data_IF_426895258039
#
_entry.id   IF_426895258039
#
_cell.length_a   1.000
_cell.length_b   1.000
_cell.length_c   1.000
_cell.angle_alpha   90.00
_cell.angle_beta   90.00
_cell.angle_gamma   90.00
#
_symmetry.space_group_name_H-M   'P 1'
#
loop_
_entity.id
_entity.type
_entity.pdbx_description
1 polymer ?
#
# COMPACT_ATOMS: atom_id res chain seq x y z
N UNK A 1 -23.02 -7.44 -88.00
CA UNK A 1 -22.08 -7.93 -86.87
C UNK A 1 -21.41 -6.80 -86.00
N UNK A 2 -22.16 -6.54 -85.29
CA UNK A 2 -21.76 -5.52 -84.05
C UNK A 2 -21.94 -5.65 -82.89
N UNK A 3 -21.60 -6.35 -81.61
CA UNK A 3 -21.56 -6.73 -80.41
C UNK A 3 -21.53 -5.91 -79.62
N UNK A 4 -22.41 -6.12 -79.18
CA UNK A 4 -23.01 -4.61 -77.49
C UNK A 4 -22.38 -5.46 -76.42
N UNK A 5 -21.22 -5.08 -75.70
CA UNK A 5 -20.52 -5.11 -74.52
C UNK A 5 -21.13 -4.56 -73.12
N UNK A 6 -21.90 -5.02 -71.95
CA UNK A 6 -22.14 -4.71 -71.58
C UNK A 6 -21.11 -4.46 -70.05
N UNK A 7 -21.11 -3.45 -69.67
CA UNK A 7 -20.33 -2.70 -68.44
C UNK A 7 -20.47 -3.16 -67.43
N UNK A 8 -20.14 -4.02 -66.65
CA UNK A 8 -20.73 -4.50 -65.06
C UNK A 8 -20.33 -3.44 -64.26
N UNK A 9 -20.64 -2.73 -63.62
CA UNK A 9 -20.08 -1.65 -62.24
C UNK A 9 -19.93 -2.63 -61.29
N UNK A 10 -18.98 -3.06 -60.71
CA UNK A 10 -18.86 -3.64 -59.24
C UNK A 10 -18.42 -2.62 -58.65
N UNK A 11 -19.74 -1.99 -57.35
CA UNK A 11 -19.42 -1.32 -56.06
C UNK A 11 -18.71 -2.08 -55.11
N UNK A 12 -17.39 -1.63 -55.11
CA UNK A 12 -16.93 -1.61 -53.60
C UNK A 12 -17.51 -0.74 -52.70
N UNK A 13 -18.33 -1.52 -51.34
CA UNK A 13 -18.36 -1.24 -50.13
C UNK A 13 -17.38 -0.83 -49.28
N UNK A 14 -16.86 -0.11 -49.39
CA UNK A 14 -15.53 0.28 -48.12
C UNK A 14 -16.10 0.07 -47.60
N UNK A 15 -15.66 -0.51 -46.06
CA UNK A 15 -15.93 -1.17 -44.65
C UNK A 15 -15.00 -0.43 -44.62
N UNK A 16 -15.34 0.67 -43.49
CA UNK A 16 -14.12 1.59 -43.15
C UNK A 16 -13.53 0.47 -41.88
N UNK A 17 -12.61 0.78 -42.05
CA UNK A 17 -11.61 -0.51 -40.59
C UNK A 17 -11.93 0.30 -39.12
N UNK A 18 -12.53 0.02 -38.85
CA UNK A 18 -12.72 0.02 -37.30
C UNK A 18 -11.16 -0.27 -36.48
N UNK A 19 -10.55 0.71 -36.10
CA UNK A 19 -9.36 0.83 -35.29
C UNK A 19 -10.21 0.23 -34.39
N UNK A 20 -10.15 -1.43 -33.90
CA UNK A 20 -10.51 -2.64 -32.82
C UNK A 20 -8.81 -1.83 -31.81
N UNK A 21 -9.15 -0.93 -30.81
CA UNK A 21 -8.59 -0.68 -29.87
C UNK A 21 -8.17 -1.80 -29.21
N UNK A 22 -6.80 -2.46 -28.87
CA UNK A 22 -6.77 -4.14 -28.13
C UNK A 22 -7.44 -3.44 -26.87
N UNK A 23 -8.52 -3.91 -26.67
CA UNK A 23 -8.97 -4.25 -25.33
C UNK A 23 -7.36 -5.22 -24.39
N UNK A 24 -6.94 -3.76 -23.16
CA UNK A 24 -5.89 -5.10 -22.60
C UNK A 24 -6.84 -5.67 -21.80
N UNK A 25 -6.43 -7.26 -21.95
CA UNK A 25 -6.86 -8.07 -21.58
C UNK A 25 -6.40 -8.58 -20.01
N UNK A 26 -6.64 -8.17 -19.06
CA UNK A 26 -6.31 -8.42 -17.73
C UNK A 26 -6.30 -10.11 -17.67
N UNK A 27 -5.09 -10.02 -17.35
CA UNK A 27 -4.28 -11.79 -17.35
C UNK A 27 -5.01 -12.51 -15.92
N UNK A 28 -5.44 -11.41 -14.91
CA UNK A 28 -5.45 -11.49 -13.90
C UNK A 28 -6.75 -10.88 -13.04
N UNK A 29 -7.71 -11.24 -12.17
CA UNK A 29 -8.24 -10.38 -11.12
C UNK A 29 -8.09 -9.55 -10.75
N UNK A 30 -7.07 -8.52 -10.75
CA UNK A 30 -6.53 -6.90 -10.45
C UNK A 30 -7.34 -6.45 -10.86
N UNK A 31 -7.78 -5.30 -10.15
CA UNK A 31 -8.44 -4.56 -10.80
C UNK A 31 -7.80 -2.71 -10.21
N UNK A 32 -7.11 -2.55 -11.17
CA UNK A 32 -6.79 -0.72 -11.19
C UNK A 32 -7.83 0.29 -10.30
N UNK A 33 -8.84 0.30 -10.83
CA UNK A 33 -9.89 1.37 -9.76
C UNK A 33 -9.93 0.64 -7.98
N UNK A 34 -9.81 -0.44 -8.17
CA UNK A 34 -10.29 -0.99 -6.78
C UNK A 34 -8.92 -0.95 -5.89
N UNK A 35 -7.54 -1.05 -6.74
CA UNK A 35 -6.08 -0.58 -6.55
C UNK A 35 -6.43 1.28 -5.98
N UNK A 36 -6.64 2.36 -6.99
CA UNK A 36 -6.68 3.67 -6.22
C UNK A 36 -7.45 3.70 -5.18
N UNK A 37 -8.42 3.25 -5.19
CA UNK A 37 -9.52 2.71 -3.78
C UNK A 37 -8.77 3.23 -2.60
N UNK A 38 -8.14 1.54 -2.60
CA UNK A 38 -7.23 1.01 -1.48
C UNK A 38 -6.11 2.21 -1.34
N UNK A 39 -5.54 2.41 -2.03
CA UNK A 39 -4.23 3.47 -2.29
C UNK A 39 -4.81 4.65 -1.32
N UNK A 40 -6.19 5.42 -1.12
CA UNK A 40 -6.57 6.35 -0.63
C UNK A 40 -6.69 5.84 0.60
N UNK A 41 -7.23 4.92 0.87
CA UNK A 41 -7.42 3.77 2.17
C UNK A 41 -5.81 4.10 2.99
N UNK A 42 -4.77 3.66 2.41
CA UNK A 42 -3.51 3.46 3.01
C UNK A 42 -2.82 4.66 3.23
N UNK A 43 -3.47 6.01 2.33
CA UNK A 43 -2.86 7.11 2.34
C UNK A 43 -3.23 7.44 3.59
N UNK A 44 -4.57 7.40 3.50
CA UNK A 44 -5.54 7.81 4.85
C UNK A 44 -4.92 7.40 6.50
N UNK A 45 -4.46 6.57 6.82
CA UNK A 45 -3.67 5.98 7.50
C UNK A 45 -2.78 6.95 8.25
N UNK A 46 -2.01 7.48 6.83
CA UNK A 46 -1.30 8.86 8.21
C UNK A 46 -1.03 9.81 8.57
N UNK A 47 -2.51 10.22 8.29
CA UNK A 47 -3.24 11.26 8.71
C UNK A 47 -3.61 10.62 10.15
N UNK A 48 -4.16 12.00 11.09
CA UNK A 48 -4.13 12.24 12.40
C UNK A 48 -5.97 11.15 12.61
N UNK A 49 -6.51 11.36 11.32
CA UNK A 49 -8.23 10.91 10.97
C UNK A 49 -8.34 10.16 9.37
N UNK A 50 -8.78 9.21 9.32
CA UNK A 50 -8.53 8.54 7.82
C UNK A 50 -10.24 8.62 7.19
N UNK A 51 -10.99 9.85 7.93
CA UNK A 51 -12.79 10.30 7.76
C UNK A 51 -12.45 11.01 5.77
N UNK A 52 -11.16 11.78 6.27
CA UNK A 52 -11.12 12.66 4.93
C UNK A 52 -11.21 11.23 3.40
N UNK A 53 -9.93 10.52 3.86
CA UNK A 53 -10.07 9.59 2.51
C UNK A 53 -11.23 8.73 2.60
N UNK A 54 -11.61 8.45 3.44
CA UNK A 54 -12.76 7.09 3.79
C UNK A 54 -13.77 7.79 2.75
N UNK A 55 -14.28 9.03 2.67
CA UNK A 55 -15.24 10.10 2.26
C UNK A 55 -14.70 10.52 0.72
N UNK A 56 -13.74 10.33 0.60
CA UNK A 56 -12.94 10.61 -0.95
C UNK A 56 -13.56 9.95 -1.91
N UNK A 57 -12.68 8.47 -1.36
CA UNK A 57 -12.81 6.65 -1.34
C UNK A 57 -14.43 6.55 -2.14
N UNK A 58 -14.77 6.74 -1.16
CA UNK A 58 -16.20 6.60 -0.80
C UNK A 58 -17.34 7.63 -1.44
N UNK A 59 -17.48 7.73 -2.78
CA UNK A 59 -18.62 8.96 -3.10
C UNK A 59 -19.67 8.74 -2.49
N UNK A 60 -20.68 7.62 -1.87
CA UNK A 60 -21.72 7.11 -1.57
C UNK A 60 -21.93 8.42 -0.16
N UNK A 61 -23.39 8.91 -0.50
CA UNK A 61 -24.21 9.27 0.51
C UNK A 61 -24.88 8.49 1.51
N UNK A 62 -24.12 7.35 2.28
CA UNK A 62 -24.80 6.81 3.38
C UNK A 62 -23.58 6.02 3.98
N UNK A 63 -23.77 5.53 5.29
CA UNK A 63 -22.50 5.20 6.21
C UNK A 63 -21.99 4.27 6.49
N UNK A 64 -20.37 4.28 5.80
CA UNK A 64 -19.93 3.32 6.28
C UNK A 64 -19.03 4.09 7.86
N UNK A 65 -19.06 2.96 8.82
CA UNK A 65 -18.69 2.67 10.10
C UNK A 65 -17.32 2.42 9.79
N UNK A 66 -16.61 3.92 10.37
CA UNK A 66 -15.12 3.40 11.02
C UNK A 66 -15.13 2.94 12.28
N UNK A 67 -15.02 2.08 12.33
CA UNK A 67 -15.44 0.17 13.31
C UNK A 67 -13.97 0.34 14.60
N UNK A 68 -13.10 0.63 14.14
CA UNK A 68 -11.74 0.48 15.00
C UNK A 68 -10.44 1.33 14.38
N UNK A 69 -9.84 2.04 15.00
CA UNK A 69 -8.54 2.84 15.28
C UNK A 69 -7.40 2.64 15.93
N UNK A 70 -6.76 2.41 15.96
CA UNK A 70 -5.76 1.80 16.95
C UNK A 70 -3.81 2.67 16.49
N UNK A 71 -3.67 3.21 17.43
CA UNK A 71 -2.28 3.47 17.41
C UNK A 71 -1.41 3.20 18.61
N UNK A 72 -0.72 2.11 18.45
CA UNK A 72 0.42 1.57 19.13
C UNK A 72 1.62 1.87 19.53
N UNK A 73 2.68 1.99 20.73
CA UNK A 73 3.69 1.70 20.26
C UNK A 73 3.90 0.29 19.83
N UNK A 74 4.75 -0.34 18.49
CA UNK A 74 4.73 -1.50 18.30
C UNK A 74 6.27 -2.30 18.09
N UNK A 75 7.48 -1.33 18.54
CA UNK A 75 8.87 -2.01 18.93
C UNK A 75 9.30 -1.18 20.01
N UNK A 76 10.47 -1.63 20.39
CA UNK A 76 11.51 -1.36 21.55
C UNK A 76 11.64 -0.28 21.35
N UNK A 77 11.60 0.33 19.76
CA UNK A 77 12.16 2.01 19.70
C UNK A 77 10.92 2.63 20.04
N UNK A 78 9.88 2.39 20.23
CA UNK A 78 8.72 3.34 20.83
C UNK A 78 8.35 3.82 18.86
N UNK A 79 8.44 3.07 18.18
CA UNK A 79 7.76 3.36 16.99
C UNK A 79 6.37 3.18 17.20
N UNK A 80 5.51 4.02 16.82
CA UNK A 80 4.23 3.75 16.43
C UNK A 80 3.88 3.22 15.59
N UNK A 81 2.78 2.23 15.68
CA UNK A 81 2.41 1.58 14.10
C UNK A 81 0.63 1.96 14.43
N UNK A 82 0.16 2.15 13.55
CA UNK A 82 -1.28 2.30 13.51
C UNK A 82 -2.32 0.75 12.62
N UNK A 83 -3.27 0.97 12.69
CA UNK A 83 -4.77 0.37 11.87
C UNK A 83 -5.56 0.82 11.80
N UNK A 84 -6.72 0.64 11.34
CA UNK A 84 -8.12 0.80 11.46
C UNK A 84 -8.85 -0.20 10.50
N UNK A 85 -9.94 -0.11 10.88
CA UNK A 85 -11.21 -1.19 10.13
C UNK A 85 -11.99 -0.57 9.85
N UNK A 86 -12.61 -0.24 8.87
CA UNK A 86 -14.09 -0.08 8.09
C UNK A 86 -14.82 -1.24 7.39
N UNK A 87 -15.85 -1.07 8.09
CA UNK A 87 -17.26 -1.78 7.48
C UNK A 87 -18.04 -1.00 6.26
N UNK A 88 -18.41 -1.98 5.38
CA UNK A 88 -19.27 -1.66 4.43
C UNK A 88 -20.69 -2.24 4.56
N UNK A 89 -21.73 -2.15 5.06
CA UNK A 89 -22.48 -3.30 5.17
C UNK A 89 -23.43 -3.45 4.25
N UNK A 90 -23.46 -2.32 3.26
CA UNK A 90 -24.13 -2.59 2.18
C UNK A 90 -23.68 -3.46 1.54
N UNK A 91 -22.24 -3.72 1.20
CA UNK A 91 -21.42 -4.70 0.34
C UNK A 91 -21.29 -5.61 1.05
N UNK A 92 -21.22 -5.92 2.41
CA UNK A 92 -21.16 -6.58 3.73
C UNK A 92 -19.58 -7.23 3.13
N UNK A 93 -18.95 -6.17 3.47
CA UNK A 93 -17.46 -5.53 2.97
C UNK A 93 -16.53 -5.36 3.98
N UNK A 94 -15.11 -5.95 4.87
CA UNK A 94 -14.22 -5.35 5.06
C UNK A 94 -13.26 -4.88 4.97
N UNK A 95 -13.00 -3.81 5.26
CA UNK A 95 -11.11 -3.70 5.05
C UNK A 95 -10.63 -2.91 6.39
N UNK A 96 -9.90 -3.92 5.96
CA UNK A 96 -8.05 -3.90 7.27
C UNK A 96 -7.08 -3.07 6.53
N UNK A 97 -6.98 -1.86 7.54
CA UNK A 97 -5.76 -1.16 6.85
C UNK A 97 -4.59 -0.58 7.49
N UNK A 98 -3.64 -1.19 7.34
CA UNK A 98 -2.44 -0.52 8.43
C UNK A 98 -1.34 0.69 7.66
N UNK A 99 -1.12 1.36 8.44
CA UNK A 99 -0.59 2.51 8.15
C UNK A 99 1.35 2.26 8.08
N UNK A 100 2.07 2.74 7.12
CA UNK A 100 3.63 2.30 7.19
C UNK A 100 4.10 3.34 8.20
N UNK A 101 5.41 3.55 8.34
CA UNK A 101 6.30 4.23 9.31
C UNK A 101 6.06 6.02 9.11
N UNK A 102 5.81 6.90 10.20
CA UNK A 102 5.90 8.48 10.12
C UNK A 102 7.04 9.11 10.05
N UNK A 103 8.17 8.39 10.71
CA UNK A 103 9.35 8.95 11.30
C UNK A 103 10.45 9.15 10.02
N UNK A 104 10.61 8.04 9.66
CA UNK A 104 11.73 7.32 8.73
C UNK A 104 11.81 7.59 7.29
N UNK A 105 12.56 8.99 7.04
CA UNK A 105 13.00 9.60 5.42
C UNK A 105 14.25 9.44 5.16
N UNK A 106 15.13 8.63 6.06
CA UNK A 106 16.04 8.27 5.16
C UNK A 106 16.24 6.46 5.21
N UNK A 107 15.20 6.47 3.70
CA UNK A 107 14.95 5.07 3.52
C UNK A 107 15.72 4.25 3.39
N UNK A 108 16.64 4.38 3.76
CA UNK A 108 17.84 3.50 3.37
C UNK A 108 19.08 3.25 4.82
N UNK A 109 19.14 4.14 5.82
CA UNK A 109 20.09 3.88 7.30
C UNK A 109 19.90 2.49 7.66
N UNK A 110 18.44 2.08 7.70
CA UNK A 110 18.37 0.53 8.05
C UNK A 110 17.97 0.00 6.47
N UNK A 111 18.78 -0.48 6.13
CA UNK A 111 19.58 -1.90 5.36
C UNK A 111 19.17 -2.85 6.58
N UNK A 112 19.26 -2.75 7.48
CA UNK A 112 19.94 -3.04 8.89
C UNK A 112 19.09 -3.67 10.22
N UNK A 113 17.99 -3.66 10.12
CA UNK A 113 16.86 -4.12 10.83
C UNK A 113 16.20 -5.37 10.09
N UNK A 114 16.07 -4.94 8.72
CA UNK A 114 15.54 -6.24 7.57
C UNK A 114 16.75 -7.34 8.70
N UNK A 115 18.09 -7.49 8.75
CA UNK A 115 18.50 -8.89 9.32
C UNK A 115 18.04 -9.29 10.82
N UNK A 116 17.13 -8.77 10.91
CA UNK A 116 16.40 -9.76 11.96
C UNK A 116 16.29 -10.75 11.83
N UNK A 117 16.88 -11.97 12.98
CA UNK A 117 16.36 -13.17 12.17
C UNK A 117 14.91 -14.04 11.98
N UNK A 118 15.12 -14.19 10.85
CA UNK A 118 13.06 -15.12 11.04
C UNK A 118 12.61 -15.88 12.01
N UNK A 119 11.51 -15.66 11.85
CA UNK A 119 10.74 -16.14 12.71
C UNK A 119 9.91 -17.22 12.66
N UNK A 120 9.66 -18.47 12.97
CA UNK A 120 8.72 -19.05 12.85
C UNK A 120 6.91 -18.29 12.73
N UNK A 121 6.46 -18.23 11.67
CA UNK A 121 4.81 -17.84 11.20
C UNK A 121 3.65 -18.85 11.87
N UNK A 122 3.87 -19.35 13.05
CA UNK A 122 2.77 -20.68 13.07
C UNK A 122 3.38 -21.94 12.29
N UNK A 123 3.84 -22.23 12.06
CA UNK A 123 4.79 -23.83 11.54
C UNK A 123 4.46 -23.38 10.44
N UNK A 124 3.81 -22.30 9.76
CA UNK A 124 4.08 -22.25 7.79
C UNK A 124 5.18 -21.77 6.91
N UNK A 125 6.43 -21.67 8.03
CA UNK A 125 7.30 -20.49 7.47
C UNK A 125 7.70 -19.73 8.15
N UNK A 126 8.93 -18.80 7.56
CA UNK A 126 9.57 -17.72 8.76
C UNK A 126 9.15 -16.24 8.19
N UNK A 127 8.40 -15.40 9.12
CA UNK A 127 8.27 -13.84 8.82
C UNK A 127 9.75 -13.00 9.87
N UNK A 128 9.64 -12.01 8.91
CA UNK A 128 10.84 -10.94 9.27
C UNK A 128 10.19 -10.91 10.96
N UNK A 129 11.00 -10.70 11.91
CA UNK A 129 10.02 -10.82 13.52
C UNK A 129 9.76 -9.53 13.73
N UNK A 130 10.52 -8.28 12.78
CA UNK A 130 10.19 -7.23 12.87
C UNK A 130 8.35 -6.64 12.65
N UNK A 131 8.23 -7.04 11.22
CA UNK A 131 7.01 -6.96 11.06
C UNK A 131 5.96 -8.23 11.74
N UNK A 132 6.40 -9.27 12.14
CA UNK A 132 6.04 -10.25 13.25
C UNK A 132 5.42 -9.52 14.18
N UNK A 133 6.13 -8.72 15.13
CA UNK A 133 5.94 -8.07 16.58
C UNK A 133 4.90 -6.84 16.36
N UNK A 134 5.19 -6.34 15.33
CA UNK A 134 4.23 -5.09 14.74
C UNK A 134 2.93 -5.58 14.47
N UNK A 135 2.47 -6.49 14.16
CA UNK A 135 0.99 -6.95 13.62
C UNK A 135 1.00 -7.85 15.19
N UNK A 136 1.17 -8.40 15.86
CA UNK A 136 0.94 -8.78 16.93
C UNK A 136 0.35 -8.24 17.65
N UNK A 137 1.27 -7.03 17.84
CA UNK A 137 0.82 -6.14 18.35
C UNK A 137 -0.86 -5.14 18.15
N UNK A 138 -1.06 -5.21 17.45
CA UNK A 138 -1.79 -4.64 16.59
C UNK A 138 -3.42 -5.57 16.20
N UNK A 139 -2.83 -7.03 16.26
CA UNK A 139 -3.75 -8.34 16.00
C UNK A 139 -5.24 -8.01 17.11
N UNK A 140 -5.05 -7.92 18.06
CA UNK A 140 -6.09 -8.11 18.76
C UNK A 140 -7.40 -7.05 18.19
N UNK A 141 -7.28 -6.14 17.68
CA UNK A 141 -8.18 -5.16 17.00
C UNK A 141 -8.27 -5.66 15.78
N UNK A 142 -8.12 -6.26 15.04
CA UNK A 142 -8.17 -7.00 13.98
C UNK A 142 -8.84 -7.87 13.65
N UNK A 143 -8.66 -8.67 14.84
CA UNK A 143 -9.47 -9.59 15.10
C UNK A 143 -10.71 -9.75 15.85
N UNK A 144 -11.12 -8.50 16.49
CA UNK A 144 -11.83 -8.41 16.99
C UNK A 144 -13.07 -7.57 16.13
N UNK A 145 -12.43 -6.79 14.59
CA UNK A 145 -13.24 -6.59 13.74
C UNK A 145 -13.51 -7.97 12.87
N UNK A 146 -12.61 -8.86 12.74
CA UNK A 146 -12.59 -10.31 11.92
C UNK A 146 -13.83 -10.79 12.35
N UNK A 147 -14.03 -10.97 14.51
CA UNK A 147 -15.00 -11.74 14.68
C UNK A 147 -16.81 -10.94 14.61
N UNK A 148 -16.40 -9.62 14.51
CA UNK A 148 -17.40 -8.59 15.00
C UNK A 148 -18.52 -9.01 13.13
N UNK A 149 -17.98 -9.09 12.76
CA UNK A 149 -18.42 -8.95 11.22
C UNK A 149 -18.40 -10.65 10.21
N UNK A 150 -18.34 -12.10 10.64
CA UNK A 150 -17.91 -12.81 10.35
C UNK A 150 -18.33 -13.33 8.87
N UNK A 151 -19.62 -12.86 8.05
CA UNK A 151 -19.85 -13.40 7.20
C UNK A 151 -19.74 -11.94 5.99
N UNK A 152 -18.85 -11.47 6.60
CA UNK A 152 -18.40 -10.08 5.44
C UNK A 152 -16.66 -10.68 4.59
N UNK A 153 -16.91 -10.39 3.46
CA UNK A 153 -15.57 -10.69 2.53
C UNK A 153 -14.70 -9.41 3.39
N UNK A 154 -13.45 -9.58 3.02
CA UNK A 154 -12.08 -8.83 3.56
C UNK A 154 -11.50 -8.30 2.79
N UNK A 155 -10.98 -7.53 2.79
CA UNK A 155 -9.57 -6.98 1.75
C UNK A 155 -8.73 -5.92 2.64
N UNK A 156 -7.43 -6.68 2.78
CA UNK A 156 -6.39 -5.83 3.64
C UNK A 156 -5.50 -4.87 2.41
N UNK A 157 -4.98 -3.60 3.54
CA UNK A 157 -4.35 -3.22 2.20
C UNK A 157 -3.20 -2.43 3.14
N UNK A 158 -2.26 -1.60 2.51
CA UNK A 158 -1.38 -0.99 3.17
C UNK A 158 -0.18 -0.48 2.61
N UNK A 159 0.63 0.52 2.73
CA UNK A 159 1.53 1.11 1.82
C UNK A 159 2.96 1.07 2.63
N UNK A 160 4.10 0.35 2.43
CA UNK A 160 5.77 0.03 2.88
C UNK A 160 5.32 -0.78 4.12
N UNK A 161 5.66 -0.20 5.28
CA UNK A 161 5.79 -1.20 6.46
C UNK A 161 4.02 -1.82 6.59
N UNK A 162 2.75 -0.82 6.32
CA UNK A 162 1.76 -1.34 6.19
C UNK A 162 1.50 -2.43 5.41
N UNK A 163 2.32 -2.69 4.12
CA UNK A 163 2.12 -3.40 3.09
C UNK A 163 2.34 -5.23 3.74
N UNK A 164 3.77 -4.80 4.16
CA UNK A 164 3.71 -5.97 5.17
C UNK A 164 2.80 -6.37 5.96
N UNK A 165 2.53 -5.75 6.63
CA UNK A 165 1.67 -6.27 8.03
C UNK A 165 0.24 -6.58 7.73
N UNK A 166 -0.38 -6.20 6.37
CA UNK A 166 -1.72 -6.19 5.73
C UNK A 166 -0.74 -7.77 5.12
N UNK A 167 0.10 -7.79 4.32
CA UNK A 167 0.39 -9.44 3.86
C UNK A 167 0.28 -10.58 5.07
N UNK A 168 1.26 -10.11 6.24
CA UNK A 168 0.56 -11.22 7.81
C UNK A 168 -0.49 -11.35 7.84
N UNK A 169 -1.32 -10.10 7.98
CA UNK A 169 -2.55 -10.48 8.80
C UNK A 169 -3.51 -10.91 7.68
N UNK A 170 -3.82 -10.65 6.59
CA UNK A 170 -4.59 -11.30 5.51
C UNK A 170 -3.97 -12.90 5.59
N UNK A 171 -2.60 -13.73 5.75
CA UNK A 171 -2.50 -15.25 5.92
C UNK A 171 -3.30 -15.62 7.09
N UNK A 172 -2.83 -14.77 8.40
CA UNK A 172 -3.67 -14.89 9.70
C UNK A 172 -4.80 -15.47 9.35
N UNK A 173 -5.38 -14.57 9.08
CA UNK A 173 -7.31 -14.52 8.71
C UNK A 173 -7.24 -16.00 7.90
N UNK A 174 -6.47 -15.96 7.41
CA UNK A 174 -7.40 -17.47 6.55
C UNK A 174 -6.92 -18.86 7.83
N UNK A 175 -5.32 -18.32 8.36
CA UNK A 175 -4.33 -19.68 8.91
C UNK A 175 -5.58 -19.87 10.20
N UNK A 176 -6.36 -18.94 10.85
CA UNK A 176 -7.22 -19.21 11.83
C UNK A 176 -8.21 -19.24 11.80
N UNK A 177 -8.74 -19.31 10.47
CA UNK A 177 -10.13 -20.11 10.23
C UNK A 177 -11.27 -18.63 10.56
N UNK A 178 -10.65 -17.67 10.44
CA UNK A 178 -11.73 -16.52 10.35
C UNK A 178 -12.19 -16.28 9.47
N UNK A 179 -11.63 -16.48 8.22
CA UNK A 179 -12.19 -16.48 7.13
C UNK A 179 -11.75 -17.39 5.53
N UNK A 180 -12.73 -18.36 5.28
CA UNK A 180 -12.09 -18.96 4.11
C UNK A 180 -11.45 -17.96 2.99
N UNK A 181 -10.47 -18.89 1.79
CA UNK A 181 -9.61 -18.12 1.00
C UNK A 181 -10.48 -17.23 -0.16
N UNK A 182 -11.45 -17.58 -0.33
CA UNK A 182 -12.29 -16.75 -1.66
C UNK A 182 -13.13 -15.68 -0.83
N UNK A 183 -12.88 -15.25 0.12
CA UNK A 183 -13.66 -14.14 0.82
C UNK A 183 -12.31 -12.96 1.36
N UNK A 184 -11.14 -13.21 1.16
CA UNK A 184 -9.70 -12.19 1.42
C UNK A 184 -9.00 -11.94 0.13
N UNK A 185 -8.59 -10.96 0.29
CA UNK A 185 -7.90 -10.02 -0.76
C UNK A 185 -6.87 -9.48 -0.07
N UNK A 186 -5.67 -8.81 -0.81
CA UNK A 186 -4.69 -8.01 -0.76
C UNK A 186 -4.25 -7.22 -1.72
N UNK A 187 -4.01 -5.95 -1.45
CA UNK A 187 -3.62 -5.13 -2.36
C UNK A 187 -2.47 -4.36 -1.34
N UNK A 188 -1.49 -4.19 -1.61
CA UNK A 188 -0.43 -3.33 -1.03
C UNK A 188 0.64 -2.51 -2.00
N UNK A 189 1.12 -1.67 -1.47
CA UNK A 189 1.82 -0.43 -2.13
C UNK A 189 3.10 -0.46 -1.94
N UNK A 190 4.04 -0.91 -2.55
CA UNK A 190 5.61 -0.84 -2.06
C UNK A 190 6.20 -1.44 -1.05
N UNK A 191 5.42 -2.41 -0.82
CA UNK A 191 5.50 -4.03 0.19
C UNK A 191 6.96 -4.55 -0.07
N UNK A 192 7.72 -4.59 1.11
CA UNK A 192 8.83 -5.36 1.35
C UNK A 192 8.98 -6.81 0.92
N UNK A 193 9.90 -7.60 1.41
CA UNK A 193 9.40 -8.68 0.98
C UNK A 193 9.39 -9.30 2.83
N UNK A 194 8.74 -10.23 2.70
CA UNK A 194 7.81 -10.55 4.34
C UNK A 194 8.31 -11.37 5.36
N UNK A 195 9.09 -12.23 4.74
CA UNK A 195 9.48 -13.37 5.40
C UNK A 195 10.25 -14.66 3.72
N UNK A 196 10.34 -15.83 4.64
CA UNK A 196 11.10 -16.97 3.45
C UNK A 196 10.05 -17.57 2.18
N UNK A 197 10.55 -18.14 1.26
CA UNK A 197 9.71 -18.59 0.52
C UNK A 197 9.36 -19.64 0.72
N UNK A 198 9.02 -20.87 1.50
CA UNK A 198 8.38 -21.59 2.58
C UNK A 198 6.52 -20.61 3.02
N UNK A 199 6.89 -19.39 3.52
CA UNK A 199 5.69 -18.48 3.67
C UNK A 199 4.83 -17.91 2.89
N UNK A 200 5.85 -17.40 1.45
CA UNK A 200 5.54 -17.09 0.21
C UNK A 200 4.52 -18.31 0.08
N UNK A 201 4.39 -19.15 -1.00
CA UNK A 201 3.92 -20.46 -1.01
C UNK A 201 3.05 -20.32 -0.43
N UNK A 202 2.60 -20.50 1.12
CA UNK A 202 1.63 -21.07 2.11
C UNK A 202 0.55 -19.45 1.58
N UNK A 203 1.53 -18.70 1.38
CA UNK A 203 0.89 -17.41 1.33
C UNK A 203 -0.26 -17.22 0.14
N UNK A 204 0.25 -17.33 -1.32
CA UNK A 204 -0.05 -17.85 -2.27
C UNK A 204 -1.27 -19.10 -2.51
N UNK A 205 -1.29 -19.98 -1.78
CA UNK A 205 -2.15 -20.69 -1.29
C UNK A 205 -3.38 -20.43 -0.60
N UNK A 206 -3.15 -19.66 0.34
CA UNK A 206 -4.18 -19.39 1.04
C UNK A 206 -4.80 -17.81 0.97
N UNK A 207 -4.75 -16.73 0.27
CA UNK A 207 -4.47 -15.53 -0.30
C UNK A 207 -4.40 -15.62 -1.98
N UNK A 208 -5.09 -16.68 -2.58
CA UNK A 208 -4.49 -16.11 -4.22
C UNK A 208 -4.89 -14.71 -4.48
N UNK A 209 -6.02 -13.98 -4.55
CA UNK A 209 -6.05 -12.62 -4.38
C UNK A 209 -5.22 -11.91 -3.42
N UNK A 210 -4.03 -11.80 -4.38
CA UNK A 210 -2.83 -11.06 -3.44
C UNK A 210 -2.26 -10.76 -4.40
N UNK A 211 -2.18 -9.09 -4.81
CA UNK A 211 -1.22 -8.51 -5.49
C UNK A 211 -0.71 -7.09 -5.05
N UNK A 212 0.53 -6.89 -5.09
CA UNK A 212 1.64 -6.24 -5.09
C UNK A 212 1.63 -5.39 -5.73
N UNK A 213 1.71 -3.75 -5.64
CA UNK A 213 1.93 -3.02 -6.80
C UNK A 213 3.49 -2.57 -6.15
N UNK A 214 3.94 -1.70 -7.42
CA UNK A 214 5.01 -1.65 -7.46
C UNK A 214 5.22 -0.39 -8.66
N UNK A 215 5.99 0.82 -8.07
CA UNK A 215 6.53 1.62 -8.99
C UNK A 215 7.74 1.77 -9.36
N UNK A 216 8.13 2.07 -10.54
CA UNK A 216 9.46 1.98 -11.45
C UNK A 216 10.31 1.80 -10.48
N UNK A 217 11.57 2.49 -10.15
CA UNK A 217 12.68 2.08 -9.03
C UNK A 217 12.54 2.13 -7.94
N UNK A 218 10.97 1.75 -7.34
CA UNK A 218 11.05 1.55 -5.74
C UNK A 218 12.24 0.57 -5.24
N UNK A 219 12.72 0.54 -4.05
CA UNK A 219 13.93 -0.03 -3.59
C UNK A 219 12.59 -0.74 -2.26
N UNK A 220 12.14 -0.76 -2.41
CA UNK A 220 11.49 -1.16 -1.09
C UNK A 220 10.89 -2.64 -1.54
N UNK A 221 10.17 -2.74 -2.38
CA UNK A 221 9.92 -4.20 -2.81
C UNK A 221 11.33 -4.65 -3.16
N UNK A 222 12.37 -4.48 -2.92
CA UNK A 222 13.73 -5.27 -3.11
C UNK A 222 14.15 -5.34 -1.83
N UNK A 223 13.73 -5.02 -0.79
CA UNK A 223 14.38 -4.98 0.60
C UNK A 223 13.18 -5.99 1.35
N UNK A 224 14.07 -6.85 2.31
CA UNK A 224 15.52 -7.64 2.65
C UNK A 224 15.78 -8.09 0.96
N UNK A 225 17.04 -8.17 0.67
CA UNK A 225 17.31 -8.63 -0.34
C UNK A 225 16.91 -10.42 -0.39
N UNK A 226 16.55 -11.05 -1.50
CA UNK A 226 16.35 -12.40 -1.93
C UNK A 226 17.72 -13.10 -1.92
N UNK A 227 17.81 -14.28 -1.88
CA UNK A 227 18.79 -15.04 -2.20
C UNK A 227 19.06 -14.72 -3.95
N UNK A 228 20.31 -14.59 -4.47
CA UNK A 228 20.76 -14.73 -5.76
C UNK A 228 20.88 -15.78 -6.57
N UNK A 229 20.53 -15.96 -7.99
CA UNK A 229 20.89 -17.32 -8.29
C UNK A 229 22.36 -17.27 -8.93
N UNK A 230 23.59 -17.08 -8.61
CA UNK A 230 24.76 -16.97 -8.57
C UNK A 230 25.19 -17.79 -10.41
N UNK A 231 24.41 -18.78 -11.26
CA UNK A 231 24.63 -19.73 -12.07
C UNK A 231 24.63 -18.31 -13.63
N UNK A 232 24.40 -17.20 -13.40
CA UNK A 232 24.26 -16.32 -15.13
C UNK A 232 25.39 -15.23 -14.60
N UNK A 233 26.27 -14.94 -15.86
CA UNK A 233 26.79 -13.87 -16.06
C UNK A 233 26.45 -12.44 -16.19
N UNK A 234 25.63 -11.99 -15.17
CA UNK A 234 25.09 -11.37 -15.48
C UNK A 234 24.91 -9.77 -14.68
N UNK A 235 25.20 -8.60 -14.30
CA UNK A 235 25.02 -7.73 -13.38
C UNK A 235 23.55 -7.87 -12.26
N UNK A 236 22.84 -8.59 -12.50
CA UNK A 236 21.27 -8.69 -11.49
C UNK A 236 21.54 -10.30 -11.84
N UNK A 237 21.01 -10.68 -10.95
CA UNK A 237 20.32 -12.02 -10.97
C UNK A 237 19.14 -12.18 -10.67
N UNK A 238 18.21 -13.50 -10.88
CA UNK A 238 16.55 -13.82 -10.26
C UNK A 238 17.26 -13.80 -9.28
N UNK A 239 16.44 -13.81 -8.30
CA UNK A 239 16.23 -14.80 -6.98
C UNK A 239 16.24 -16.57 -7.27
N UNK A 240 16.92 -16.70 -6.17
CA UNK A 240 16.75 -18.26 -5.97
C UNK A 240 15.47 -18.87 -5.57
N UNK A 241 14.72 -19.88 -5.95
CA UNK A 241 13.65 -20.09 -5.65
C UNK A 241 14.27 -21.62 -4.41
N UNK A 242 15.34 -21.99 -4.02
CA UNK A 242 15.47 -23.26 -3.78
C UNK A 242 16.57 -22.70 -2.40
N UNK A 243 16.87 -21.47 -2.32
CA UNK A 243 17.21 -20.66 -0.82
C UNK A 243 15.89 -20.79 -0.23
N UNK A 244 15.59 -21.70 0.80
CA UNK A 244 14.43 -21.45 1.99
C UNK A 244 14.44 -20.61 2.70
N UNK A 245 16.02 -20.00 2.80
CA UNK A 245 15.68 -19.45 4.52
C UNK A 245 15.97 -17.80 3.89
N UNK A 246 16.04 -17.42 2.76
CA UNK A 246 16.72 -15.92 2.09
C UNK A 246 14.81 -15.14 2.22
N UNK A 247 15.02 -14.25 2.29
CA UNK A 247 13.44 -13.39 1.80
C UNK A 247 12.66 -13.48 0.52
N UNK A 248 11.37 -13.38 0.63
CA UNK A 248 11.22 -13.99 -0.94
C UNK A 248 9.82 -13.45 -1.24
N UNK A 249 9.19 -13.05 -2.40
CA UNK A 249 7.69 -12.43 -2.94
C UNK A 249 6.56 -13.60 -2.61
N UNK A 250 5.38 -13.13 -1.96
CA UNK A 250 4.48 -13.83 -2.59
C UNK A 250 3.63 -13.04 -2.99
N UNK A 251 2.86 -13.28 -3.96
CA UNK A 251 1.67 -12.72 -4.60
C UNK A 251 1.59 -12.28 -6.09
N UNK A 252 1.09 -11.88 -6.98
CA UNK A 252 1.09 -11.35 -7.96
C UNK A 252 1.83 -9.65 -8.07
N UNK A 253 2.89 -9.60 -8.84
CA UNK A 253 2.76 -7.90 -8.86
C UNK A 253 2.72 -7.61 -10.00
N UNK A 254 2.40 -6.43 -9.58
CA UNK A 254 1.46 -5.36 -10.45
C UNK A 254 2.80 -4.13 -10.74
N UNK A 255 3.53 -4.44 -11.51
CA UNK A 255 4.62 -3.07 -11.89
C UNK A 255 4.19 -2.32 -13.25
N UNK A 256 4.33 -1.14 -12.50
CA UNK A 256 4.14 0.28 -13.06
C UNK A 256 5.81 0.87 -13.82
N UNK A 257 6.51 0.28 -14.94
CA UNK A 257 7.78 1.10 -15.18
C UNK A 257 7.92 2.51 -14.79
N UNK A 258 6.74 2.79 -15.91
CA UNK A 258 7.49 4.54 -15.94
C UNK A 258 6.36 4.93 -14.83
N UNK A 259 5.23 5.68 -15.02
CA UNK A 259 4.06 6.93 -14.95
C UNK A 259 3.13 5.61 -13.92
N UNK A 260 2.18 6.34 -13.45
CA UNK A 260 0.85 5.86 -12.79
C UNK A 260 -0.08 6.49 -12.73
N UNK A 261 -0.68 7.20 -13.79
CA UNK A 261 -1.31 8.16 -14.17
C UNK A 261 -2.65 7.21 -14.73
N UNK A 262 -3.90 7.57 -15.29
CA UNK A 262 -5.07 6.88 -15.62
C UNK A 262 -4.73 6.10 -16.59
N UNK A 263 -5.12 4.80 -17.17
CA UNK A 263 -4.52 4.30 -18.28
C UNK A 263 -2.72 4.13 -18.42
N UNK A 264 -1.82 4.06 -17.46
CA UNK A 264 -0.32 3.81 -17.46
C UNK A 264 -0.27 2.43 -18.04
N UNK A 265 0.30 2.19 -18.60
CA UNK A 265 0.80 0.67 -18.90
C UNK A 265 1.57 0.13 -17.76
N UNK A 266 1.06 -0.76 -17.55
CA UNK A 266 1.64 -2.08 -16.11
C UNK A 266 1.93 -2.97 -16.66
N UNK A 267 2.62 -4.13 -15.92
CA UNK A 267 2.69 -5.48 -15.89
C UNK A 267 2.39 -6.13 -15.20
N UNK A 268 1.50 -7.55 -15.49
CA UNK A 268 1.17 -8.49 -14.32
C UNK A 268 2.12 -9.67 -14.51
N UNK A 269 2.74 -9.59 -13.22
CA UNK A 269 3.98 -9.86 -13.35
C UNK A 269 3.91 -11.68 -13.27
N UNK A 270 3.61 -12.14 -14.44
CA UNK A 270 3.12 -13.98 -14.07
C UNK A 270 4.29 -15.03 -14.62
N UNK A 271 5.61 -14.21 -14.91
CA UNK A 271 6.75 -14.94 -15.42
C UNK A 271 7.76 -15.68 -13.91
N UNK A 272 9.00 -16.00 -14.43
CA UNK A 272 9.92 -17.06 -13.42
C UNK A 272 11.32 -16.00 -12.77
N UNK A 273 11.09 -16.57 -11.62
CA UNK A 273 10.82 -16.99 -10.73
C UNK A 273 9.60 -16.91 -10.14
N UNK A 274 8.09 -17.37 -9.74
CA UNK A 274 6.65 -16.68 -9.52
C UNK A 274 7.15 -16.10 -8.07
N UNK A 275 6.25 -15.20 -8.16
CA UNK A 275 6.54 -13.95 -6.95
C UNK A 275 7.49 -13.11 -6.56
N UNK A 276 8.94 -13.12 -8.09
CA UNK A 276 9.67 -12.56 -8.51
C UNK A 276 10.30 -12.49 -9.62
N UNK A 277 9.61 -12.39 -10.46
CA UNK A 277 9.48 -12.40 -12.10
C UNK A 277 10.49 -10.96 -12.70
N UNK A 278 11.90 -11.98 -13.08
CA UNK A 278 13.10 -11.11 -13.17
C UNK A 278 12.61 -10.18 -14.27
N UNK A 279 11.48 -10.62 -15.32
CA UNK A 279 11.35 -9.32 -16.47
C UNK A 279 10.18 -8.51 -15.75
N UNK A 280 10.01 -7.88 -14.43
CA UNK A 280 9.40 -7.31 -14.13
C UNK A 280 10.55 -6.23 -12.93
N UNK A 281 10.35 -5.60 -12.03
CA UNK A 281 11.04 -4.60 -10.96
C UNK A 281 12.39 -5.30 -10.35
N UNK A 282 12.66 -7.14 -10.63
CA UNK A 282 13.37 -7.65 -9.95
C UNK A 282 14.86 -8.21 -10.89
N UNK A 283 14.39 -7.61 -12.21
CA UNK A 283 15.99 -7.09 -12.82
C UNK A 283 16.66 -5.66 -12.48
N UNK A 284 15.85 -5.08 -11.89
CA UNK A 284 16.49 -3.86 -11.61
C UNK A 284 17.70 -3.72 -10.43
N UNK A 285 18.92 -3.21 -11.12
CA UNK A 285 19.89 -3.22 -9.99
C UNK A 285 20.24 -1.66 -9.45
N UNK A 286 20.07 -1.36 -8.20
CA UNK A 286 20.33 -0.26 -6.71
C UNK A 286 21.66 -0.11 -6.65
N UNK A 287 22.31 0.78 -7.21
CA UNK A 287 23.52 1.72 -7.01
C UNK A 287 22.88 2.46 -5.78
N UNK A 288 23.88 3.11 -5.04
CA UNK A 288 23.42 4.13 -3.65
C UNK A 288 23.59 5.31 -4.58
N UNK A 289 24.31 5.98 -5.10
CA UNK A 289 24.42 7.52 -5.68
C UNK A 289 22.93 7.71 -6.59
N UNK A 290 21.84 7.13 -6.85
CA UNK A 290 20.26 7.37 -6.76
C UNK A 290 19.47 7.12 -5.85
N UNK A 291 19.99 7.01 -5.15
CA UNK A 291 18.97 6.73 -3.62
C UNK A 291 17.88 7.56 -3.27
N UNK A 292 17.34 8.83 -4.17
CA UNK A 292 16.72 10.07 -4.26
C UNK A 292 15.23 9.63 -5.43
N UNK A 293 16.02 8.89 -6.00
CA UNK A 293 14.81 8.16 -6.68
C UNK A 293 14.30 7.16 -6.68
N UNK A 294 14.58 6.03 -5.81
CA UNK A 294 14.28 5.15 -4.96
C UNK A 294 13.37 5.72 -4.29
N UNK A 295 14.10 6.37 -3.54
CA UNK A 295 12.92 7.52 -2.56
C UNK A 295 11.88 7.93 -2.77
N UNK A 296 11.61 8.59 -4.10
CA UNK A 296 10.90 8.85 -4.65
C UNK A 296 9.79 8.41 -4.93
N UNK A 297 10.22 7.29 -5.63
CA UNK A 297 9.12 6.44 -6.37
C UNK A 297 8.51 5.45 -5.18
N UNK A 298 8.70 5.07 -4.18
CA UNK A 298 8.56 4.93 -2.90
C UNK A 298 7.44 5.68 -2.69
N UNK A 299 7.54 7.11 -2.56
CA UNK A 299 6.37 7.79 -1.88
C UNK A 299 5.68 8.00 -2.69
N UNK A 300 5.43 7.65 -3.85
CA UNK A 300 4.45 7.76 -4.51
C UNK A 300 3.71 7.26 -5.64
N UNK A 301 2.68 6.99 -5.66
CA UNK A 301 1.87 6.05 -6.20
C UNK A 301 0.31 6.82 -7.00
N UNK A 302 0.09 6.07 -8.21
CA UNK A 302 -1.05 7.00 -8.55
C UNK A 302 -1.17 8.14 -8.76
N UNK A 303 0.15 9.26 -8.88
CA UNK A 303 0.45 10.36 -8.91
C UNK A 303 0.14 11.03 -7.43
N UNK A 304 0.23 10.70 -6.64
CA UNK A 304 0.11 11.51 -5.02
C UNK A 304 1.29 10.61 -4.42
N UNK A 305 1.73 11.82 -3.51
CA UNK A 305 2.69 11.58 -2.44
C UNK A 305 2.36 10.86 -1.26
N UNK A 306 1.75 9.45 -1.47
CA UNK A 306 1.39 8.75 -0.15
C UNK A 306 1.25 9.56 1.12
N UNK A 307 1.90 9.60 2.22
CA UNK A 307 1.60 10.40 3.46
C UNK A 307 1.39 11.65 3.62
N UNK A 308 1.95 12.66 2.42
CA UNK A 308 0.95 14.16 1.69
C UNK A 308 -0.33 13.91 2.04
N UNK A 309 -0.66 13.09 0.83
CA UNK A 309 -1.84 13.04 0.39
C UNK A 309 -3.01 12.80 1.42
N UNK A 310 -2.62 11.46 2.02
CA UNK A 310 -3.25 11.20 2.95
C UNK A 310 -3.60 12.32 4.13
N UNK A 311 -2.47 12.78 4.60
CA UNK A 311 -2.53 13.81 5.55
C UNK A 311 -3.42 15.14 5.54
N UNK A 312 -3.41 15.72 3.84
CA UNK A 312 -4.75 16.03 3.24
C UNK A 312 -5.74 15.64 3.10
N UNK A 313 -6.59 14.23 3.45
CA UNK A 313 -7.26 14.22 3.12
C UNK A 313 -7.92 13.56 1.84
N UNK A 314 -6.86 13.29 1.12
CA UNK A 314 -6.81 13.00 0.26
C UNK A 314 -7.77 13.58 -0.80
N UNK A 315 -7.23 14.98 -0.90
CA UNK A 315 -7.29 15.79 -1.85
C UNK A 315 -6.47 16.04 -3.32
N UNK A 316 -7.15 16.43 -4.37
CA UNK A 316 -6.71 16.74 -5.36
C UNK A 316 -5.41 17.54 -5.27
N UNK A 317 -4.57 18.19 -4.53
CA UNK A 317 -3.34 19.30 -4.59
C UNK A 317 -1.86 18.88 -4.76
N UNK A 318 -2.06 18.13 -5.71
CA UNK A 318 -0.52 17.91 -6.10
C UNK A 318 0.63 18.74 -5.98
N UNK A 319 0.48 20.26 -6.02
CA UNK A 319 1.02 20.87 -5.74
C UNK A 319 1.61 21.29 -4.20
N UNK A 320 1.01 21.00 -3.39
CA UNK A 320 0.83 21.02 -1.74
C UNK A 320 1.11 20.01 -1.00
N UNK A 321 0.68 19.05 -1.94
CA UNK A 321 1.65 17.49 -1.16
C UNK A 321 2.77 17.64 -1.55
N UNK A 322 3.77 18.39 -2.86
CA UNK A 322 4.78 18.31 -2.87
C UNK A 322 5.98 18.90 -1.96
N UNK A 323 5.31 20.04 -1.74
CA UNK A 323 5.43 20.88 -0.74
C UNK A 323 6.03 20.78 0.55
N UNK A 324 5.09 19.40 1.11
CA UNK A 324 4.80 19.05 2.56
C UNK A 324 6.44 17.91 2.60
N UNK A 325 6.66 18.00 3.91
CA UNK A 325 7.72 17.17 4.00
C UNK A 325 7.00 15.51 4.70
N UNK A 326 7.68 14.83 4.60
CA UNK A 326 6.84 13.25 4.79
C UNK A 326 6.51 13.09 6.40
N UNK A 327 7.01 13.55 7.19
CA UNK A 327 6.69 13.43 8.92
C UNK A 327 5.94 14.50 8.70
N UNK A 328 5.08 15.82 7.95
CA UNK A 328 4.07 16.55 8.05
C UNK A 328 3.35 16.13 9.11
N UNK A 329 3.04 16.73 10.26
CA UNK A 329 1.68 16.29 11.09
C UNK A 329 0.72 16.94 10.57
N UNK A 330 -0.85 16.95 10.56
CA UNK A 330 -1.78 18.00 10.05
C UNK A 330 -2.57 18.65 11.21
N UNK A 331 -2.19 20.02 11.18
CA UNK A 331 -2.54 20.61 12.81
C UNK A 331 -4.26 20.93 12.52
N UNK A 332 -5.05 19.38 13.07
CA UNK A 332 -6.44 19.73 13.18
C UNK A 332 -6.88 20.75 14.26
N UNK A 333 -6.78 21.79 14.06
CA UNK A 333 -7.64 22.87 14.63
C UNK A 333 -7.42 24.53 13.63
N UNK A 334 -8.30 24.53 12.76
CA UNK A 334 -8.92 25.83 12.00
C UNK A 334 -10.16 25.25 11.27
N UNK A 335 -10.81 24.63 11.94
CA UNK A 335 -11.81 24.75 11.00
C UNK A 335 -13.03 24.49 12.09
N UNK A 336 -12.48 25.17 13.27
CA UNK A 336 -14.24 25.40 14.39
C UNK A 336 -13.61 26.96 15.05
N UNK A 337 -14.56 27.77 14.61
CA UNK A 337 -15.07 28.83 15.57
C UNK A 337 -14.47 29.70 15.90
N UNK A 338 -14.32 30.80 15.01
CA UNK A 338 -13.76 32.63 15.06
C UNK A 338 -14.61 32.92 16.04
N UNK A 339 -14.52 32.51 17.64
CA UNK A 339 -15.07 33.66 18.43
C UNK A 339 -14.48 33.23 19.94
N UNK A 340 -12.98 32.46 20.30
CA UNK A 340 -12.41 32.88 21.36
C UNK A 340 -11.17 33.46 21.57
N UNK A 341 -11.21 34.00 20.64
CA UNK A 341 -9.65 35.01 20.57
C UNK A 341 -9.61 36.30 21.81
N UNK A 342 -10.73 36.16 22.89
CA UNK A 342 -10.73 37.30 23.42
C UNK A 342 -10.47 37.52 25.22
N UNK A 343 -10.83 36.09 25.58
CA UNK A 343 -10.67 35.70 26.83
C UNK A 343 -9.79 34.90 27.21
N UNK A 344 -8.72 34.77 26.82
CA UNK A 344 -6.94 34.41 27.19
C UNK A 344 -6.48 35.31 27.26
N UNK A 345 -6.10 36.47 26.73
CA UNK A 345 -5.38 38.06 26.82
C UNK A 345 -5.60 38.45 28.10
N UNK A 346 -7.16 38.41 28.85
CA UNK A 346 -7.28 38.69 30.01
C UNK A 346 -6.42 37.86 30.92
N UNK A 347 -6.36 36.89 30.83
CA UNK A 347 -5.56 36.06 32.05
C UNK A 347 -4.59 36.08 32.34
N UNK A 348 -3.73 36.61 31.24
CA UNK A 348 -2.52 36.42 31.55
C UNK A 348 -1.97 37.98 32.12
N UNK A 349 -2.62 38.95 31.86
CA UNK A 349 -2.22 40.54 32.47
C UNK A 349 -2.79 40.66 33.42
N UNK A 350 -3.16 39.70 34.42
CA UNK A 350 -3.79 39.77 35.49
C UNK A 350 -2.91 39.24 36.30
N UNK A 351 -2.26 37.59 35.85
CA UNK A 351 -1.13 36.96 36.40
C UNK A 351 0.13 37.81 36.85
N UNK A 352 0.87 38.31 36.03
CA UNK A 352 2.13 39.34 35.65
C UNK A 352 1.88 40.63 36.27
N UNK A 353 0.65 41.13 36.89
CA UNK A 353 1.09 42.03 37.85
C UNK A 353 0.93 41.53 39.30
N UNK A 354 0.72 40.60 39.67
CA UNK A 354 0.76 39.56 41.16
C UNK A 354 1.71 39.35 42.16
N UNK A 355 2.79 39.05 40.38
CA UNK A 355 4.22 38.59 40.67
C UNK A 355 5.29 40.25 41.46
N UNK A 356 5.03 40.92 41.44
CA UNK A 356 5.66 42.39 41.64
C UNK A 356 5.28 43.21 42.68
N UNK A 357 4.40 42.14 43.47
CA UNK A 357 4.24 42.93 45.07
C UNK A 357 4.53 41.72 45.84
N UNK A 358 4.89 40.79 46.21
CA UNK A 358 5.66 39.83 46.68
C UNK A 358 6.68 39.63 47.19
N UNK A 359 8.33 40.14 46.36
CA UNK A 359 9.04 39.96 46.30
C UNK A 359 9.92 38.82 47.15
N UNK A 360 9.52 37.88 46.16
CA UNK A 360 10.94 36.75 47.04
C UNK A 360 12.05 36.15 45.71
N UNK A 361 12.82 36.64 45.54
CA UNK A 361 14.18 36.38 44.58
C UNK A 361 14.31 34.69 44.39
#
# INVERSE_FOLDING_TARGET
MTRFLYFIFIFFIFIPNFLCIPIRQSRTAYNEVEARALLNLAAGAYANSPEACIKKTFLSVRPRQLHSSTNQICDEFANSCGSYSLADDINQHLYIVFRGTKSKAQLLTEGWHSLQPSRDFYGIGNANTYFFHALEALWPNVEQALVEYPNYAVTFTGHSLGGALASLASLKTVLFGLRSSNYVKLYTFGQPRVGNILLAQRHNELVPQSYRIVHGVDIVPHLPGCAKDEIMGASSHPCDPDNLERPYHHGIEIYYPHEMREDSPYFECLGAPFGEDYNCSDRLTFIPEHHFQYTYAHRHYFEHKVPPFGKLGCQELKEEEEKLPNNFESNSHEAAGNHRHSTFKSIANKIRFASQFLGIN
#
